data_IF_568014645929
#
_entry.id   IF_568014645929
#
_cell.length_a   1.000
_cell.length_b   1.000
_cell.length_c   1.000
_cell.angle_alpha   90.00
_cell.angle_beta   90.00
_cell.angle_gamma   90.00
#
_symmetry.space_group_name_H-M   'P 1'
#
loop_
_entity.id
_entity.type
_entity.pdbx_description
1 polymer ?
#
# COMPACT_ATOMS: atom_id res chain seq x y z
N UNK A 1 -10.86 -8.03 1.86
CA UNK A 1 -11.21 -8.66 0.73
C UNK A 1 -12.30 -9.23 -0.01
N UNK A 2 -11.90 -8.02 -1.20
CA UNK A 2 -13.31 -7.71 -2.34
C UNK A 2 -13.68 -9.48 -2.85
N UNK A 3 -14.90 -10.07 -2.65
CA UNK A 3 -15.58 -11.91 -2.51
C UNK A 3 -14.84 -11.72 -4.48
N UNK A 4 -14.24 -12.84 -4.58
CA UNK A 4 -13.63 -13.14 -6.23
C UNK A 4 -15.15 -13.31 -6.91
N UNK A 5 -16.34 -13.10 -6.78
CA UNK A 5 -17.49 -13.25 -7.46
C UNK A 5 -17.89 -11.84 -7.88
N UNK A 6 -17.40 -10.66 -6.64
CA UNK A 6 -17.61 -9.38 -7.26
C UNK A 6 -17.07 -8.49 -8.34
N UNK A 7 -15.80 -9.08 -9.07
CA UNK A 7 -15.29 -8.82 -10.45
C UNK A 7 -16.40 -9.35 -11.26
N UNK A 8 -16.93 -11.07 -11.35
CA UNK A 8 -17.71 -11.38 -12.35
C UNK A 8 -18.80 -10.27 -12.15
N UNK A 9 -19.34 -10.47 -11.06
CA UNK A 9 -21.18 -9.24 -10.49
C UNK A 9 -20.25 -8.50 -11.42
N UNK A 10 -19.08 -7.11 -11.27
CA UNK A 10 -18.94 -5.97 -11.95
C UNK A 10 -18.91 -5.84 -13.47
N UNK A 11 -18.16 -6.90 -13.64
CA UNK A 11 -17.97 -7.40 -15.53
C UNK A 11 -19.90 -7.44 -15.74
N UNK A 12 -20.63 -8.05 -15.40
CA UNK A 12 -22.00 -8.57 -15.76
C UNK A 12 -23.30 -7.57 -15.82
N UNK A 13 -22.55 -6.97 -15.03
CA UNK A 13 -23.79 -5.57 -14.29
C UNK A 13 -23.18 -4.40 -15.45
N UNK A 14 -21.62 -3.91 -15.36
CA UNK A 14 -21.51 -3.15 -16.30
C UNK A 14 -21.94 -1.98 -16.08
N UNK A 15 -22.88 -1.27 -17.20
CA UNK A 15 -23.61 0.27 -17.08
C UNK A 15 -24.93 0.34 -16.04
N UNK A 16 -25.20 -0.88 -15.43
CA UNK A 16 -26.06 -0.59 -14.48
C UNK A 16 -25.80 -0.44 -13.17
N UNK A 17 -24.49 -0.56 -13.08
CA UNK A 17 -23.65 0.18 -11.24
C UNK A 17 -23.82 1.76 -11.87
N UNK A 18 -24.70 2.30 -10.49
CA UNK A 18 -24.64 3.65 -10.93
C UNK A 18 -23.03 4.70 -10.80
N UNK A 19 -22.95 5.22 -11.33
CA UNK A 19 -21.66 5.67 -10.98
C UNK A 19 -21.25 6.17 -9.30
N UNK A 20 -20.54 5.74 -8.68
CA UNK A 20 -20.16 6.01 -7.31
C UNK A 20 -20.16 7.51 -7.32
N UNK A 21 -20.93 8.33 -7.15
CA UNK A 21 -20.50 9.96 -6.60
C UNK A 21 -19.78 10.54 -5.81
N UNK A 22 -19.01 9.45 -5.12
CA UNK A 22 -18.22 9.48 -3.84
C UNK A 22 -18.46 10.26 -2.87
N UNK A 23 -18.50 10.29 -1.86
CA UNK A 23 -18.66 10.40 -0.12
C UNK A 23 -17.59 11.51 -0.15
N UNK A 24 -18.50 12.69 0.56
CA UNK A 24 -17.64 13.69 0.91
C UNK A 24 -16.10 12.97 1.76
N UNK A 25 -15.93 12.05 2.18
CA UNK A 25 -14.91 11.64 3.14
C UNK A 25 -14.14 10.85 2.19
N UNK A 26 -14.54 10.25 0.97
CA UNK A 26 -13.74 9.98 -0.26
C UNK A 26 -13.12 11.11 -0.67
N UNK A 27 -13.72 11.99 -1.17
CA UNK A 27 -12.81 13.59 -1.65
C UNK A 27 -12.27 13.73 -0.45
N UNK A 28 -12.55 13.83 0.11
CA UNK A 28 -11.34 15.03 1.17
C UNK A 28 -10.28 13.77 1.55
N UNK A 29 -10.77 12.25 1.50
CA UNK A 29 -9.49 11.33 1.50
C UNK A 29 -8.44 11.16 0.22
N UNK A 30 -8.56 11.14 -0.98
CA UNK A 30 -8.06 11.85 -1.81
C UNK A 30 -7.51 13.24 -1.98
N UNK A 31 -7.94 14.34 -1.37
CA UNK A 31 -7.27 15.45 -1.34
C UNK A 31 -6.23 15.28 -0.25
N UNK A 32 -6.61 14.59 0.54
CA UNK A 32 -5.06 14.38 1.88
C UNK A 32 -3.80 13.54 1.06
N UNK A 33 -4.26 12.48 0.43
CA UNK A 33 -3.41 12.11 -0.31
C UNK A 33 -2.95 12.31 -1.38
N UNK A 34 -3.28 13.60 -2.15
CA UNK A 34 -2.82 14.05 -3.01
C UNK A 34 -1.37 15.44 -2.42
N UNK A 35 -2.05 15.80 -1.31
CA UNK A 35 -1.39 16.81 -0.87
C UNK A 35 0.10 15.99 0.37
N UNK A 36 -0.27 15.23 0.95
CA UNK A 36 1.16 14.32 1.08
C UNK A 36 2.03 13.83 -0.13
N UNK A 37 1.71 13.27 -0.97
CA UNK A 37 2.20 13.21 -2.41
C UNK A 37 3.34 14.29 -2.86
N UNK A 38 1.94 15.09 -3.25
CA UNK A 38 2.90 16.68 -3.59
C UNK A 38 3.71 17.12 -1.99
N UNK A 39 3.63 16.96 -0.84
CA UNK A 39 4.67 17.31 -0.06
C UNK A 39 6.02 16.23 0.34
N UNK A 40 6.29 15.40 0.04
CA UNK A 40 6.63 14.33 -0.44
C UNK A 40 7.96 13.87 -1.56
N UNK A 41 7.21 14.84 -2.67
CA UNK A 41 8.06 14.96 -3.89
C UNK A 41 8.82 16.53 -3.44
N UNK A 42 8.36 17.40 -2.66
CA UNK A 42 9.08 18.61 -2.87
C UNK A 42 8.20 19.74 -3.64
N UNK A 43 7.06 19.30 -3.93
CA UNK A 43 6.25 20.13 -4.59
C UNK A 43 4.81 21.22 -4.27
N UNK A 44 5.14 21.07 -3.11
CA UNK A 44 3.94 21.87 -1.59
C UNK A 44 4.12 21.35 -0.50
N UNK A 45 3.76 22.14 0.62
CA UNK A 45 3.77 21.65 2.13
C UNK A 45 2.88 20.62 2.21
N UNK A 46 3.10 20.02 3.51
CA UNK A 46 1.77 19.55 4.02
C UNK A 46 1.02 19.89 4.82
N UNK A 47 -0.26 19.07 5.50
CA UNK A 47 -0.89 19.81 6.03
C UNK A 47 -1.06 19.57 7.27
N UNK A 48 -1.34 20.12 8.30
CA UNK A 48 -2.20 19.63 9.71
C UNK A 48 -2.35 17.76 9.92
N UNK A 49 -3.41 17.68 9.09
CA UNK A 49 -3.46 16.50 8.76
C UNK A 49 -2.49 15.29 8.24
N UNK A 50 -1.75 15.56 7.83
CA UNK A 50 -0.60 14.76 6.58
C UNK A 50 0.45 14.82 7.21
N UNK A 51 1.20 15.99 8.22
CA UNK A 51 2.33 16.29 8.68
C UNK A 51 2.80 14.92 9.20
N UNK A 52 2.23 14.34 9.94
CA UNK A 52 2.94 13.01 10.56
C UNK A 52 3.44 12.05 10.23
N UNK A 53 2.35 11.45 8.61
CA UNK A 53 2.81 11.01 7.47
C UNK A 53 4.12 11.83 6.81
N UNK A 54 4.12 12.82 6.49
CA UNK A 54 5.17 13.47 5.90
C UNK A 54 6.08 13.24 6.75
N UNK A 55 6.63 13.55 7.89
CA UNK A 55 7.64 13.50 8.54
C UNK A 55 7.67 11.91 8.84
N UNK A 56 7.29 11.30 9.03
CA UNK A 56 7.60 9.78 9.13
C UNK A 56 8.18 9.20 8.13
N UNK A 57 8.06 9.28 6.86
CA UNK A 57 8.20 8.67 5.72
C UNK A 57 9.41 9.57 5.28
N UNK A 58 9.97 10.66 5.58
CA UNK A 58 11.36 11.42 5.27
C UNK A 58 12.10 10.75 6.67
N UNK A 59 11.63 10.69 7.38
CA UNK A 59 12.18 9.91 8.44
C UNK A 59 12.97 8.31 8.23
N UNK A 60 11.77 7.70 7.83
CA UNK A 60 12.51 6.42 7.54
C UNK A 60 13.01 6.01 6.09
N UNK A 61 13.21 7.48 5.13
CA UNK A 61 14.20 7.41 4.14
C UNK A 61 15.80 7.92 4.80
N UNK A 62 15.55 8.54 6.12
CA UNK A 62 17.18 9.35 6.16
C UNK A 62 18.31 8.19 6.14
N UNK A 63 18.05 7.19 6.01
CA UNK A 63 19.37 6.18 5.74
C UNK A 63 19.81 6.88 4.62
N UNK A 64 21.19 6.85 4.55
CA UNK A 64 21.87 7.58 2.80
C UNK A 64 22.00 6.05 1.84
N UNK A 65 22.03 5.11 1.86
CA UNK A 65 21.18 3.88 0.92
C UNK A 65 19.69 3.88 0.95
N UNK A 66 19.18 4.23 1.51
CA UNK A 66 17.20 4.93 1.62
C UNK A 66 16.91 5.71 0.19
N UNK A 67 16.53 4.32 -0.60
CA UNK A 67 15.79 5.15 -1.53
C UNK A 67 13.97 5.12 -1.53
N UNK A 68 12.98 6.42 -1.69
CA UNK A 68 11.96 6.77 -1.42
C UNK A 68 11.40 6.52 -2.76
N UNK A 69 10.02 6.42 -2.83
CA UNK A 69 9.58 5.76 -3.98
C UNK A 69 8.29 6.62 -3.36
N UNK A 70 7.43 7.45 -4.26
CA UNK A 70 6.21 8.20 -4.38
C UNK A 70 5.21 7.90 -5.47
N UNK A 71 4.27 7.70 -4.54
CA UNK A 71 3.36 6.40 -5.37
C UNK A 71 3.97 5.34 -6.42
N UNK A 72 4.58 4.71 -5.78
CA UNK A 72 5.52 3.34 -6.17
C UNK A 72 4.37 2.42 -6.83
N UNK A 73 4.76 2.39 -8.30
CA UNK A 73 4.19 1.36 -9.08
C UNK A 73 4.15 -0.14 -8.65
N UNK A 74 3.67 -0.97 -8.08
CA UNK A 74 4.07 -2.55 -7.88
C UNK A 74 3.57 -3.87 -8.39
N UNK A 75 4.78 -4.23 -9.22
CA UNK A 75 4.09 -5.33 -9.69
C UNK A 75 3.67 -6.55 -9.04
N UNK A 76 2.60 -6.98 -9.13
CA UNK A 76 1.81 -8.03 -7.92
C UNK A 76 2.07 -9.33 -8.86
N UNK A 77 3.22 -10.07 -7.35
CA UNK A 77 3.92 -11.34 -7.64
C UNK A 77 3.05 -12.59 -7.92
N UNK A 78 2.11 -12.47 -8.23
CA UNK A 78 1.03 -13.78 -8.31
C UNK A 78 0.11 -13.35 -9.96
N UNK A 79 0.21 -12.18 -10.97
CA UNK A 79 -0.04 -11.36 -11.95
C UNK A 79 0.67 -10.05 -11.80
N UNK A 80 1.85 -10.74 -13.13
CA UNK A 80 2.54 -9.42 -13.55
C UNK A 80 1.90 -8.89 -14.28
N UNK A 81 1.16 -8.99 -15.29
CA UNK A 81 0.37 -8.09 -15.96
C UNK A 81 -0.60 -6.84 -15.15
N UNK A 82 -0.88 -7.17 -13.94
CA UNK A 82 -0.96 -6.42 -13.56
C UNK A 82 -0.44 -5.64 -11.77
N UNK A 83 -0.89 -4.49 -11.73
CA UNK A 83 0.03 -3.64 -10.49
C UNK A 83 -0.71 -2.59 -9.60
N UNK A 84 -0.48 -2.50 -8.47
CA UNK A 84 -0.88 -1.68 -7.53
C UNK A 84 -0.17 -0.36 -7.22
N UNK A 85 -0.72 0.23 -6.34
CA UNK A 85 0.07 1.53 -6.00
C UNK A 85 0.17 1.72 -4.43
N UNK A 86 1.18 2.03 -4.52
CA UNK A 86 1.91 2.22 -2.58
C UNK A 86 1.72 3.73 -2.38
N UNK A 87 1.87 4.23 -1.36
CA UNK A 87 1.53 5.61 -1.19
C UNK A 87 3.14 6.17 -1.07
N UNK A 88 3.60 5.46 -0.27
CA UNK A 88 5.59 5.60 -0.11
C UNK A 88 5.85 4.11 0.19
N UNK A 89 7.21 3.90 -0.81
CA UNK A 89 7.59 3.05 -0.24
C UNK A 89 9.44 3.58 -0.23
N UNK A 90 9.98 3.33 1.29
CA UNK A 90 11.25 3.05 1.31
C UNK A 90 11.92 1.49 0.95
N UNK A 91 13.09 1.68 0.63
CA UNK A 91 13.63 0.89 0.26
C UNK A 91 15.36 1.02 0.14
N UNK A 92 16.16 0.22 0.84
CA UNK A 92 18.00 -0.23 0.76
C UNK A 92 18.10 -2.00 -0.08
N UNK A 93 18.86 -1.98 -0.62
CA UNK A 93 19.11 -3.01 -0.36
C UNK A 93 18.65 -4.23 0.19
N UNK A 94 18.69 -4.56 1.69
CA UNK A 94 18.38 -5.33 2.25
C UNK A 94 16.56 -5.24 3.01
N UNK A 95 16.11 -4.38 2.76
CA UNK A 95 14.40 -3.66 3.26
C UNK A 95 14.07 -3.25 2.78
N UNK A 96 12.52 -3.26 2.49
CA UNK A 96 11.25 -2.52 2.06
C UNK A 96 10.64 -2.42 2.98
N UNK A 97 10.06 -1.29 2.87
CA UNK A 97 9.21 -0.52 4.00
C UNK A 97 8.21 0.58 3.42
N UNK A 98 7.36 -0.55 3.10
CA UNK A 98 5.92 0.61 2.49
C UNK A 98 4.74 1.04 3.62
N UNK A 99 4.60 2.58 3.57
CA UNK A 99 3.95 3.61 4.34
C UNK A 99 2.93 3.80 3.85
N UNK A 100 1.63 3.33 4.09
CA UNK A 100 0.26 3.55 3.91
C UNK A 100 -0.56 4.80 4.65
N UNK A 101 -0.79 5.92 3.90
CA UNK A 101 -1.80 6.98 4.68
C UNK A 101 -3.05 6.47 4.66
N UNK A 102 -3.86 6.55 5.87
CA UNK A 102 -5.10 6.08 6.28
C UNK A 102 -6.00 7.29 6.86
N UNK A 103 -6.69 7.99 6.03
CA UNK A 103 -7.59 9.27 6.46
C UNK A 103 -9.22 9.02 6.87
N UNK A 104 -9.26 7.48 6.76
CA UNK A 104 -11.07 7.40 7.53
C UNK A 104 -10.66 7.25 8.94
N UNK A 105 -12.18 7.21 9.26
CA UNK A 105 -11.64 7.28 10.88
C UNK A 105 -12.35 5.64 11.47
N UNK A 106 -12.33 4.73 10.40
CA UNK A 106 -12.29 3.46 10.97
C UNK A 106 -11.16 2.81 11.19
N UNK A 107 -10.40 2.28 12.07
CA UNK A 107 -8.90 1.81 13.11
C UNK A 107 -8.95 0.77 11.94
N UNK A 108 -7.42 0.91 10.99
CA UNK A 108 -6.97 0.10 10.21
C UNK A 108 -5.27 -0.61 10.90
N UNK A 109 -5.60 -2.12 10.88
CA UNK A 109 -4.18 -2.50 11.25
C UNK A 109 -3.46 -2.87 10.28
N UNK A 110 -1.73 -2.64 10.93
CA UNK A 110 -0.88 -2.24 10.17
C UNK A 110 -0.12 -4.59 10.07
N UNK A 111 -0.96 -5.52 10.92
CA UNK A 111 -0.90 -6.88 11.53
C UNK A 111 -1.67 -7.34 10.10
N UNK A 112 -1.06 -8.22 10.05
CA UNK A 112 -2.01 -9.39 8.12
C UNK A 112 -2.58 -8.46 7.23
N UNK A 113 -2.39 -7.16 7.29
CA UNK A 113 -2.58 -6.49 6.18
C UNK A 113 -1.85 -6.87 4.70
N UNK A 114 -2.63 -7.81 4.12
CA UNK A 114 -2.36 -8.08 3.07
C UNK A 114 -2.21 -8.00 1.80
N UNK A 115 -3.25 -6.30 1.66
CA UNK A 115 -3.14 -5.33 0.53
C UNK A 115 -0.94 -4.64 0.99
N UNK A 116 -0.88 -4.00 1.60
CA UNK A 116 0.57 -3.47 1.90
C UNK A 116 1.64 -4.64 2.01
N UNK A 117 1.29 -6.39 2.57
CA UNK A 117 1.91 -7.49 2.26
C UNK A 117 2.72 -7.10 0.81
N UNK A 118 1.47 -7.51 0.13
CA UNK A 118 1.42 -7.32 -1.70
C UNK A 118 2.54 -6.80 -2.11
N UNK A 119 2.19 -5.57 -1.67
CA UNK A 119 3.20 -4.05 -1.93
C UNK A 119 4.50 -4.29 -1.50
N UNK A 120 5.18 -4.78 -0.74
CA UNK A 120 6.27 -5.05 0.44
C UNK A 120 6.57 -6.11 -0.44
N UNK A 121 6.29 -7.28 -0.73
CA UNK A 121 6.45 -8.02 -1.56
C UNK A 121 6.60 -8.03 -3.08
N UNK A 122 6.41 -6.99 -3.64
CA UNK A 122 5.86 -6.64 -4.88
C UNK A 122 7.31 -5.98 -5.17
N UNK A 123 7.66 -5.04 -4.15
CA UNK A 123 8.83 -4.12 -4.26
C UNK A 123 10.07 -4.47 -4.30
N UNK A 124 10.13 -5.99 -3.39
CA UNK A 124 11.33 -7.01 -3.03
C UNK A 124 12.25 -6.86 -3.84
N UNK A 125 13.72 -6.98 -3.48
CA UNK A 125 14.92 -7.99 -4.01
C UNK A 125 15.10 -8.80 -4.11
N UNK A 126 16.21 -9.60 -4.41
CA UNK A 126 16.78 -11.01 -3.96
C UNK A 126 17.36 -11.03 -2.64
N UNK A 127 17.77 -9.86 -2.53
CA UNK A 127 18.62 -9.59 -1.41
C UNK A 127 17.86 -8.79 -0.40
N UNK A 128 16.34 -8.53 -0.42
CA UNK A 128 15.57 -8.17 0.55
C UNK A 128 15.43 -9.17 1.84
N UNK A 129 15.95 -8.84 3.47
CA UNK A 129 15.73 -9.57 4.14
C UNK A 129 14.70 -9.39 5.26
N UNK A 130 14.44 -8.15 5.11
CA UNK A 130 12.90 -7.62 5.45
C UNK A 130 12.18 -6.83 5.32
N UNK A 131 10.69 -6.88 5.25
CA UNK A 131 9.67 -5.89 5.08
C UNK A 131 9.00 -5.55 6.12
N UNK A 132 8.95 -4.37 6.26
CA UNK A 132 8.14 -3.46 6.74
C UNK A 132 6.98 -3.00 6.38
N UNK A 133 5.61 -3.27 6.97
CA UNK A 133 4.59 -2.46 6.40
C UNK A 133 3.72 -1.73 7.26
N UNK A 134 3.93 0.08 7.33
CA UNK A 134 2.98 0.34 8.26
C UNK A 134 1.97 1.39 7.86
N UNK A 135 0.77 1.45 8.47
CA UNK A 135 -0.31 2.22 8.60
C UNK A 135 -0.42 3.93 9.31
N UNK A 136 0.04 4.46 8.72
CA UNK A 136 -0.40 6.12 9.59
C UNK A 136 -1.61 6.63 9.37
N UNK A 137 -2.03 6.62 10.42
CA UNK A 137 -3.70 7.10 10.55
C UNK A 137 -3.90 8.06 12.03
N UNK A 138 -3.89 9.56 11.10
CA UNK A 138 -4.18 10.62 12.64
C UNK A 138 -2.22 10.59 12.98
N UNK A 139 -2.14 10.93 13.90
CA UNK A 139 -0.55 10.58 14.52
C UNK A 139 -0.12 9.78 14.98
N UNK A 140 -0.93 8.34 15.10
CA UNK A 140 -0.49 6.94 14.89
C UNK A 140 0.19 6.30 13.81
N UNK A 141 1.15 5.55 14.27
CA UNK A 141 1.98 4.63 13.40
C UNK A 141 1.57 3.23 13.81
N UNK A 142 0.79 2.47 12.80
CA UNK A 142 1.01 0.76 13.51
C UNK A 142 1.95 -0.03 12.44
N UNK A 143 3.18 -0.43 12.58
CA UNK A 143 3.74 -1.32 11.74
C UNK A 143 3.84 -2.97 12.26
N UNK A 144 4.34 -3.74 10.98
CA UNK A 144 4.51 -5.05 10.69
C UNK A 144 5.57 -5.38 10.34
N UNK A 145 6.06 -5.83 10.93
CA UNK A 145 8.06 -6.26 10.15
C UNK A 145 7.93 -8.03 10.30
N UNK A 146 8.51 -8.35 9.55
CA UNK A 146 8.73 -9.65 9.32
C UNK A 146 9.94 -10.23 8.07
N UNK A 147 10.75 -11.18 8.42
CA UNK A 147 11.72 -11.40 7.40
C UNK A 147 11.31 -12.20 6.37
N UNK A 148 12.14 -12.32 5.34
CA UNK A 148 12.08 -13.23 4.09
C UNK A 148 11.41 -14.29 4.28
N UNK A 149 11.98 -15.79 5.46
CA UNK A 149 11.22 -17.08 5.16
C UNK A 149 10.06 -16.75 6.00
N UNK A 150 9.03 -15.89 6.46
CA UNK A 150 7.98 -15.67 6.70
C UNK A 150 7.25 -14.96 5.17
N UNK A 151 7.71 -14.19 5.04
CA UNK A 151 7.05 -13.58 3.70
C UNK A 151 6.99 -14.27 2.35
N UNK A 152 7.67 -15.32 1.97
CA UNK A 152 8.08 -16.60 1.61
C UNK A 152 6.59 -17.41 2.12
N UNK A 153 6.32 -18.11 2.83
CA UNK A 153 5.43 -18.34 3.39
C UNK A 153 4.05 -17.91 3.23
N UNK A 154 3.81 -16.67 3.37
CA UNK A 154 2.93 -15.52 3.20
C UNK A 154 2.50 -15.96 1.85
N UNK A 155 3.91 -15.17 0.83
CA UNK A 155 3.58 -15.03 -0.49
C UNK A 155 2.89 -16.55 -1.42
N UNK A 156 3.61 -17.31 -0.62
CA UNK A 156 3.07 -18.74 -1.02
C UNK A 156 1.55 -19.29 -0.94
N UNK A 157 1.05 -18.80 -0.11
CA UNK A 157 -0.44 -18.88 0.05
C UNK A 157 -1.27 -18.04 -0.31
N UNK A 158 -1.16 -16.76 -0.42
CA UNK A 158 -1.57 -16.05 -1.53
C UNK A 158 -1.64 -16.06 -2.78
N UNK A 159 -0.46 -16.49 -3.47
CA UNK A 159 -0.24 -17.10 -4.59
C UNK A 159 -1.00 -18.36 -5.13
N UNK A 160 -1.36 -18.83 -4.09
CA UNK A 160 -2.44 -20.11 -4.82
C UNK A 160 -4.09 -19.83 -4.21
N UNK A 161 -4.07 -18.98 -3.69
CA UNK A 161 -5.61 -18.04 -3.67
C UNK A 161 -5.97 -17.52 -4.66
N UNK A 162 -4.46 -16.51 -5.22
CA UNK A 162 -4.96 -15.75 -5.87
C UNK A 162 -5.26 -16.50 -8.06
N UNK A 163 -4.33 -17.41 -7.82
CA UNK A 163 -4.74 -18.38 -8.89
C UNK A 163 -5.84 -19.02 -8.93
N UNK A 164 -6.82 -20.09 -7.94
CA UNK A 164 -7.70 -20.57 -7.96
C UNK A 164 -8.65 -19.66 -8.22
N UNK A 165 -8.99 -17.89 -7.94
CA UNK A 165 -9.48 -17.08 -7.79
C UNK A 165 -9.69 -16.90 -9.25
N UNK A 166 -8.47 -16.57 -9.93
CA UNK A 166 -8.56 -15.91 -11.43
C UNK A 166 -8.44 -17.46 -12.32
N UNK A 167 -8.96 -18.44 -12.42
CA UNK A 167 -9.23 -19.99 -13.02
C UNK A 167 -9.96 -20.45 -12.04
N UNK A 168 -11.57 -20.24 -11.89
CA UNK A 168 -12.61 -20.49 -11.06
C UNK A 168 -13.18 -22.08 -12.33
#
# INVERSE_FOLDING_TARGET
MTCPGAITLQEKLGNLIPPDEGSSAANLGTELHARAEAALKGEGEPCEATQFYVDYCRQAAAADDAEMIVEAVVPLFFNRAEHGYADCVVRTDTTVHVIDLKTGSIPVDAVNNYQLFIYAYGMGLTSTETFTMTIIQGDEAKSWTIDTHQADAIASVIGVKAQAALNP
#
